data_IF_549354135378
#
_entry.id   IF_549354135378
#
_cell.length_a   1.000
_cell.length_b   1.000
_cell.length_c   1.000
_cell.angle_alpha   90.00
_cell.angle_beta   90.00
_cell.angle_gamma   90.00
#
_symmetry.space_group_name_H-M   'P 1'
#
loop_
_entity.id
_entity.type
_entity.pdbx_description
1 polymer ?
#
# COMPACT_ATOMS: atom_id res chain seq x y z
N UNK A 1 -11.99 6.13 -32.89
CA UNK A 1 -11.34 6.18 -31.34
C UNK A 1 -10.30 6.31 -31.03
N UNK A 2 -9.94 7.40 -30.58
CA UNK A 2 -8.44 8.07 -30.44
C UNK A 2 -8.19 7.38 -29.31
N UNK A 3 -7.07 6.62 -29.35
CA UNK A 3 -6.14 5.74 -28.07
C UNK A 3 -5.28 6.85 -27.60
N UNK A 4 -5.98 7.10 -26.25
CA UNK A 4 -4.68 8.04 -25.19
C UNK A 4 -3.89 7.12 -24.80
N UNK A 5 -2.67 7.71 -25.56
CA UNK A 5 -1.20 6.78 -25.39
C UNK A 5 -0.85 7.50 -23.77
N UNK A 6 -0.39 6.55 -23.04
CA UNK A 6 -0.06 6.93 -21.81
C UNK A 6 1.20 8.12 -21.81
N UNK A 7 0.99 8.68 -20.84
CA UNK A 7 1.96 9.97 -20.87
C UNK A 7 2.77 10.04 -20.75
N UNK A 8 3.71 10.33 -21.09
CA UNK A 8 5.43 10.09 -21.26
C UNK A 8 5.83 10.44 -19.92
N UNK A 9 5.19 11.27 -18.59
CA UNK A 9 5.76 11.35 -16.96
C UNK A 9 5.08 10.17 -16.49
N UNK A 10 4.12 9.09 -17.04
CA UNK A 10 3.91 7.83 -16.27
C UNK A 10 4.86 6.98 -17.09
N UNK A 11 5.06 6.86 -17.97
CA UNK A 11 6.27 6.01 -18.15
C UNK A 11 7.42 6.57 -17.75
N UNK A 12 8.18 8.09 -17.58
CA UNK A 12 9.41 8.53 -16.55
C UNK A 12 9.07 7.32 -15.43
N UNK A 13 8.34 7.27 -14.72
CA UNK A 13 7.90 6.86 -13.48
C UNK A 13 8.33 5.31 -12.95
N UNK A 14 7.49 4.81 -14.21
CA UNK A 14 7.99 2.64 -14.75
C UNK A 14 9.36 3.00 -14.48
N UNK A 15 10.35 3.66 -15.78
CA UNK A 15 11.49 2.77 -16.17
C UNK A 15 12.12 3.61 -14.65
N UNK A 16 11.95 4.89 -14.14
CA UNK A 16 12.68 4.83 -12.82
C UNK A 16 12.72 4.10 -11.63
N UNK A 17 11.18 3.32 -11.66
CA UNK A 17 11.41 2.02 -10.55
C UNK A 17 11.70 0.84 -11.02
N UNK A 18 11.92 0.54 -12.24
CA UNK A 18 12.66 -0.32 -12.52
C UNK A 18 14.20 -0.45 -12.33
N UNK A 19 14.82 0.89 -12.55
CA UNK A 19 16.42 1.02 -12.45
C UNK A 19 16.29 1.64 -11.00
N UNK A 20 15.38 1.70 -9.54
CA UNK A 20 15.43 1.36 -8.68
C UNK A 20 15.52 0.28 -8.21
N UNK A 21 14.85 -0.91 -8.53
CA UNK A 21 14.95 -2.38 -8.20
C UNK A 21 16.42 -2.64 -8.64
N UNK A 22 16.65 -2.84 -9.86
CA UNK A 22 17.77 -3.30 -10.40
C UNK A 22 19.27 -2.95 -9.53
N UNK A 23 18.74 -1.31 -8.84
CA UNK A 23 19.85 -0.93 -7.84
C UNK A 23 19.90 -1.53 -6.58
N UNK A 24 18.87 -1.98 -5.97
CA UNK A 24 18.49 -2.46 -4.83
C UNK A 24 18.93 -4.42 -5.02
N UNK A 25 18.61 -4.75 -5.90
CA UNK A 25 19.16 -6.24 -6.17
C UNK A 25 21.16 -6.06 -6.19
N UNK A 26 21.59 -4.96 -6.63
CA UNK A 26 22.80 -4.95 -6.61
C UNK A 26 23.18 -4.59 -5.64
N UNK A 27 22.66 -3.69 -4.34
CA UNK A 27 22.63 -3.23 -3.37
C UNK A 27 22.63 -4.33 -2.12
N UNK A 28 21.53 -4.96 -2.15
CA UNK A 28 21.14 -6.03 -1.79
C UNK A 28 22.83 -7.27 -1.63
N UNK A 29 22.85 -8.07 -2.94
CA UNK A 29 24.02 -8.25 -3.31
C UNK A 29 25.30 -8.33 -2.67
N UNK A 30 26.05 -7.17 -2.54
CA UNK A 30 26.63 -6.19 -2.35
C UNK A 30 26.53 -6.46 -0.67
N UNK A 31 25.75 -5.78 -0.02
CA UNK A 31 25.67 -6.23 0.96
C UNK A 31 25.82 -7.66 1.74
N UNK A 32 25.45 -8.50 1.46
CA UNK A 32 25.13 -10.21 1.22
C UNK A 32 26.83 -10.41 1.43
N UNK A 33 27.76 -9.87 0.18
CA UNK A 33 29.22 -10.07 0.18
C UNK A 33 29.69 -9.14 0.74
N UNK A 34 29.93 -8.19 1.94
CA UNK A 34 30.37 -7.87 2.67
C UNK A 34 30.25 -8.01 4.29
N UNK A 35 28.68 -9.31 3.90
CA UNK A 35 28.18 -9.41 5.34
C UNK A 35 29.08 -10.71 5.45
N UNK A 36 29.69 -11.78 4.14
CA UNK A 36 30.63 -12.45 4.14
C UNK A 36 32.12 -12.03 4.60
N UNK A 37 32.29 -11.07 4.11
CA UNK A 37 33.50 -10.32 4.58
C UNK A 37 33.97 -10.51 5.86
N UNK A 38 32.14 -9.62 6.16
CA UNK A 38 32.64 -9.28 7.66
C UNK A 38 32.68 -9.91 8.85
N UNK A 39 31.83 -11.21 8.68
CA UNK A 39 32.24 -12.45 9.52
C UNK A 39 33.57 -12.73 9.49
N UNK A 40 34.46 -12.70 8.91
CA UNK A 40 36.06 -12.85 8.76
C UNK A 40 36.28 -12.18 9.64
N UNK A 41 36.72 -11.41 10.34
CA UNK A 41 36.85 -9.89 10.73
C UNK A 41 36.08 -9.58 12.26
N UNK A 42 36.54 -10.20 13.21
CA UNK A 42 35.57 -9.98 14.38
C UNK A 42 37.13 -8.91 15.21
N UNK A 43 36.22 -7.44 15.15
CA UNK A 43 37.21 -6.70 16.49
C UNK A 43 35.82 -4.81 16.61
N UNK A 44 35.42 -4.78 17.26
CA UNK A 44 36.17 -3.58 18.42
C UNK A 44 35.52 -1.90 17.18
N UNK A 45 34.65 -1.23 17.30
CA UNK A 45 34.57 -0.12 18.73
C UNK A 45 33.23 0.52 18.68
N UNK A 46 32.96 1.05 19.67
CA UNK A 46 31.60 2.31 20.51
C UNK A 46 32.15 3.56 19.69
N UNK A 47 30.59 4.26 19.55
CA UNK A 47 30.64 5.39 20.26
C UNK A 47 29.23 6.28 20.23
N UNK A 48 28.75 6.57 20.59
CA UNK A 48 27.58 7.99 20.53
C UNK A 48 26.77 7.91 19.79
N UNK A 49 25.27 8.47 20.36
CA UNK A 49 23.89 8.90 20.23
C UNK A 49 24.66 10.60 20.48
N UNK A 50 23.53 11.31 19.35
CA UNK A 50 22.90 12.43 20.26
C UNK A 50 21.52 13.01 18.99
N UNK A 51 21.17 13.91 19.83
CA UNK A 51 19.73 13.99 19.72
C UNK A 51 19.78 14.75 18.78
N UNK A 52 18.87 15.45 17.82
CA UNK A 52 18.21 16.52 17.08
C UNK A 52 16.89 16.59 17.78
N UNK A 53 16.44 17.75 18.50
CA UNK A 53 14.91 18.24 18.78
C UNK A 53 14.99 19.36 17.30
N UNK A 54 13.74 19.19 16.58
CA UNK A 54 13.50 19.84 15.19
C UNK A 54 11.58 20.22 16.24
N UNK A 55 11.48 21.54 16.67
CA UNK A 55 10.16 21.97 17.04
C UNK A 55 9.83 21.99 15.37
N UNK A 56 8.38 21.52 15.12
CA UNK A 56 7.50 22.43 14.01
C UNK A 56 6.14 22.04 14.05
N UNK A 57 5.36 23.48 14.70
CA UNK A 57 4.26 23.73 15.07
C UNK A 57 3.71 23.77 13.52
N UNK A 58 2.39 22.35 13.75
CA UNK A 58 1.66 22.48 12.26
C UNK A 58 0.51 22.98 12.75
N UNK A 59 0.32 24.25 11.98
CA UNK A 59 -1.27 25.12 11.98
C UNK A 59 -1.88 23.58 11.16
N UNK A 60 -2.70 22.85 11.73
CA UNK A 60 -3.69 21.66 11.14
C UNK A 60 -4.64 22.82 10.05
N UNK A 61 -4.44 22.98 8.77
CA UNK A 61 -5.17 23.51 8.04
C UNK A 61 -6.49 22.72 7.88
N UNK A 62 -7.63 23.26 8.58
CA UNK A 62 -8.89 22.72 8.72
C UNK A 62 -9.15 22.37 7.15
N UNK A 63 -9.88 20.86 7.21
CA UNK A 63 -9.82 20.47 5.62
C UNK A 63 -11.11 21.04 5.47
N UNK A 64 -10.84 21.80 3.85
CA UNK A 64 -12.25 22.72 3.27
C UNK A 64 -13.52 21.70 3.33
N UNK A 65 -14.19 22.57 4.22
CA UNK A 65 -15.60 21.52 4.36
C UNK A 65 -16.58 21.63 3.42
N UNK A 66 -16.25 22.33 1.85
CA UNK A 66 -16.93 22.41 0.74
C UNK A 66 -16.11 22.05 -0.38
N UNK A 67 -15.54 21.19 0.09
CA UNK A 67 -14.79 20.21 -1.42
C UNK A 67 -15.80 19.41 -1.26
N UNK A 68 -15.89 19.39 -2.86
CA UNK A 68 -16.88 18.44 -3.88
C UNK A 68 -16.38 16.80 -2.82
N UNK A 69 -16.94 15.84 -2.84
CA UNK A 69 -17.21 14.57 -2.51
C UNK A 69 -16.90 14.09 -3.38
N UNK A 70 -16.22 14.02 -4.62
CA UNK A 70 -15.53 13.48 -5.89
C UNK A 70 -14.17 13.77 -5.70
N UNK A 71 -14.11 15.33 -5.30
CA UNK A 71 -12.49 15.90 -5.42
C UNK A 71 -12.14 15.18 -4.17
N UNK A 72 -12.71 15.07 -2.72
CA UNK A 72 -11.86 14.23 -1.98
C UNK A 72 -11.67 13.28 -1.65
N UNK A 73 -12.40 12.44 -2.65
CA UNK A 73 -11.71 10.98 -3.22
C UNK A 73 -11.18 10.80 -4.12
N UNK A 74 -10.75 11.90 -4.88
CA UNK A 74 -9.88 11.73 -6.04
C UNK A 74 -8.14 12.01 -5.52
N UNK A 75 -8.56 13.14 -4.11
CA UNK A 75 -7.28 13.72 -3.29
C UNK A 75 -6.69 12.13 -2.50
N UNK A 76 -7.96 11.65 -1.80
CA UNK A 76 -6.93 10.66 -0.89
C UNK A 76 -7.00 9.28 -2.15
N UNK A 77 -7.25 9.23 -3.27
CA UNK A 77 -6.88 8.07 -3.93
C UNK A 77 -5.47 8.33 -4.33
N UNK A 78 -5.27 9.53 -4.93
CA UNK A 78 -3.76 10.25 -4.98
C UNK A 78 -2.77 9.78 -3.83
N UNK A 79 -3.25 10.10 -2.79
CA UNK A 79 -2.34 9.92 -1.23
C UNK A 79 -2.24 8.23 -1.77
N UNK A 80 -3.45 7.73 -1.29
CA UNK A 80 -2.68 6.23 -1.10
C UNK A 80 -2.12 5.29 -2.43
N UNK A 81 -2.13 5.50 -3.40
CA UNK A 81 -1.79 5.18 -5.04
C UNK A 81 -0.32 5.55 -5.16
N UNK A 82 -0.29 6.80 -4.33
CA UNK A 82 1.25 7.18 -4.63
C UNK A 82 2.72 6.84 -4.29
N UNK A 83 2.59 5.72 -3.66
CA UNK A 83 3.27 4.75 -2.74
C UNK A 83 2.97 3.06 -2.94
N UNK A 84 3.09 2.40 -3.89
CA UNK A 84 2.48 0.88 -3.70
C UNK A 84 2.70 0.42 -2.50
N UNK A 85 4.13 0.54 -2.02
CA UNK A 85 4.10 -0.02 -0.61
C UNK A 85 3.24 0.35 0.53
N UNK A 86 3.11 1.79 0.68
CA UNK A 86 1.40 1.84 1.70
C UNK A 86 0.76 1.87 1.43
N UNK A 87 0.29 1.47 0.23
CA UNK A 87 -1.23 1.28 -0.90
C UNK A 87 -1.75 0.22 0.09
N UNK A 88 -1.36 -1.19 0.55
CA UNK A 88 -1.88 -2.08 1.78
C UNK A 88 -2.00 -1.22 3.24
N UNK A 89 -1.18 -0.99 3.40
CA UNK A 89 -1.50 -0.13 5.00
C UNK A 89 -2.33 0.73 5.15
N UNK A 90 -2.42 1.34 3.76
CA UNK A 90 -3.17 2.47 3.92
C UNK A 90 -4.58 1.77 4.14
N UNK A 91 -4.79 0.71 3.36
CA UNK A 91 -6.07 -0.13 2.73
C UNK A 91 -6.36 -0.52 4.28
N UNK A 92 -5.93 -1.33 4.56
CA UNK A 92 -5.67 -2.13 6.06
C UNK A 92 -5.87 -1.00 7.02
N UNK A 93 -5.77 -0.13 7.09
CA UNK A 93 -5.84 0.86 8.15
C UNK A 93 -7.29 1.07 7.76
N UNK A 94 -7.74 1.71 6.86
CA UNK A 94 -9.31 2.04 6.71
C UNK A 94 -10.21 0.88 6.45
N UNK A 95 -9.54 -0.09 6.95
CA UNK A 95 -10.65 -1.22 6.49
C UNK A 95 -10.75 -1.72 8.40
N UNK A 96 -9.30 -1.50 9.17
CA UNK A 96 -9.84 -1.49 10.65
C UNK A 96 -10.32 -0.28 11.39
N UNK A 97 -9.79 0.50 10.96
CA UNK A 97 -10.98 1.97 11.44
C UNK A 97 -12.36 2.04 11.54
N UNK A 98 -13.05 1.22 10.01
CA UNK A 98 -14.44 1.00 9.90
C UNK A 98 -15.30 1.63 11.21
N UNK A 99 -14.51 0.81 12.59
CA UNK A 99 -15.32 0.82 13.49
C UNK A 99 -13.62 2.30 14.44
N UNK A 100 -14.58 3.29 14.98
CA UNK A 100 -13.94 4.05 15.71
C UNK A 100 -12.62 3.40 16.75
N UNK A 101 -11.23 3.43 16.40
CA UNK A 101 -10.07 3.00 17.00
C UNK A 101 -9.34 3.94 18.19
N UNK A 102 -8.84 3.82 19.24
CA UNK A 102 -7.97 4.74 19.69
C UNK A 102 -6.77 5.07 18.66
N UNK A 103 -5.61 6.23 18.41
CA UNK A 103 -4.70 5.77 18.30
C UNK A 103 -3.46 5.06 19.05
N UNK A 104 -3.63 4.61 19.65
CA UNK A 104 -2.46 3.98 20.25
C UNK A 104 -2.64 2.04 19.63
N UNK A 105 -4.45 1.73 19.53
CA UNK A 105 -4.94 0.80 18.74
C UNK A 105 -4.68 0.57 17.80
N UNK A 106 -4.58 1.54 16.98
CA UNK A 106 -4.39 1.73 15.11
C UNK A 106 -2.11 1.67 15.03
N UNK A 107 -1.98 2.49 15.97
CA UNK A 107 -0.45 2.63 16.03
C UNK A 107 -0.08 0.87 15.73
N UNK A 108 -0.19 -0.07 17.22
CA UNK A 108 -0.10 -1.04 17.55
C UNK A 108 -0.66 -2.46 16.48
N UNK A 109 -1.82 -1.85 15.64
CA UNK A 109 -2.36 -3.17 14.70
C UNK A 109 -1.15 -2.22 13.29
N UNK A 110 -1.18 -1.84 13.08
CA UNK A 110 -0.28 -0.98 11.80
C UNK A 110 1.51 -2.00 11.72
N UNK A 111 1.72 -2.43 13.29
CA UNK A 111 3.15 -2.66 13.89
C UNK A 111 2.43 -3.79 12.81
N UNK A 112 1.97 -4.89 13.12
CA UNK A 112 1.49 -6.30 13.00
C UNK A 112 1.54 -6.39 11.56
N UNK A 113 1.95 -5.67 10.38
CA UNK A 113 1.38 -5.69 9.24
C UNK A 113 2.63 -5.93 8.67
N UNK A 114 2.78 -6.87 7.82
CA UNK A 114 4.40 -7.89 6.82
C UNK A 114 4.61 -6.40 6.02
N UNK A 115 4.17 -5.68 5.73
CA UNK A 115 4.35 -4.67 4.53
C UNK A 115 5.12 -3.41 5.69
N UNK A 116 5.10 -3.23 7.09
CA UNK A 116 5.37 -2.15 7.57
C UNK A 116 6.99 -1.88 7.70
N UNK A 117 7.45 -3.20 8.48
CA UNK A 117 9.24 -2.89 8.17
C UNK A 117 9.91 -2.40 6.89
N UNK A 118 8.89 -2.20 5.97
CA UNK A 118 9.47 -1.57 4.55
C UNK A 118 9.08 -0.12 4.24
N UNK A 119 7.93 0.38 5.15
CA UNK A 119 7.20 2.02 4.95
C UNK A 119 8.13 2.47 5.65
N UNK A 120 9.58 2.53 5.93
CA UNK A 120 10.72 3.75 6.63
C UNK A 120 9.35 4.98 7.28
N UNK A 121 8.80 4.44 7.52
CA UNK A 121 7.50 5.82 8.28
C UNK A 121 7.28 5.45 9.57
N UNK A 122 7.16 6.18 10.53
CA UNK A 122 6.27 5.42 11.74
C UNK A 122 4.81 5.33 11.84
N UNK A 123 4.18 4.63 12.25
CA UNK A 123 3.06 4.48 12.18
C UNK A 123 1.82 5.76 12.16
N UNK A 124 1.91 6.60 13.41
CA UNK A 124 1.75 7.71 13.50
C UNK A 124 1.61 8.52 12.45
N UNK A 125 2.69 8.53 10.97
CA UNK A 125 2.82 9.45 10.08
C UNK A 125 1.88 8.91 9.17
N UNK A 126 1.74 7.30 9.41
CA UNK A 126 0.74 6.90 8.00
C UNK A 126 -0.07 7.47 8.06
N UNK A 127 -0.70 7.29 9.59
CA UNK A 127 -2.18 7.72 10.07
C UNK A 127 -2.72 9.25 10.08
N UNK A 128 -1.62 9.75 10.08
CA UNK A 128 -1.65 11.52 9.79
C UNK A 128 -1.93 11.45 8.04
N UNK A 129 -1.15 10.87 7.52
CA UNK A 129 -1.55 11.04 6.30
C UNK A 129 -2.98 10.89 5.69
N UNK A 130 -3.55 9.79 5.97
CA UNK A 130 -5.10 9.54 5.69
C UNK A 130 -5.83 10.65 6.36
N UNK A 131 -5.36 11.01 7.98
CA UNK A 131 -6.22 12.44 8.30
C UNK A 131 -6.44 13.27 7.63
N UNK A 132 -5.33 13.64 7.27
CA UNK A 132 -5.07 15.13 6.25
C UNK A 132 -5.07 14.70 5.24
N UNK A 133 -5.41 13.66 4.50
CA UNK A 133 -5.97 13.73 3.29
C UNK A 133 -7.36 13.65 3.33
N UNK A 134 -8.50 13.46 4.49
CA UNK A 134 -9.85 13.11 4.46
C UNK A 134 -10.22 11.74 4.48
N UNK A 135 -8.82 10.76 4.73
CA UNK A 135 -9.43 9.17 4.53
C UNK A 135 -9.96 8.70 6.36
N UNK A 136 -9.25 9.19 6.97
CA UNK A 136 -9.70 9.00 8.70
C UNK A 136 -10.35 10.67 9.13
N UNK A 137 -10.95 10.14 10.17
CA UNK A 137 -11.30 11.36 10.76
C UNK A 137 -10.60 11.11 12.38
N UNK A 138 -10.12 12.22 12.55
CA UNK A 138 -9.50 13.01 14.01
C UNK A 138 -10.04 13.04 15.28
N UNK A 139 -10.29 12.12 16.54
CA UNK A 139 -11.40 12.60 16.85
C UNK A 139 -9.96 13.16 18.91
N UNK A 140 -10.07 13.98 19.62
CA UNK A 140 -9.90 14.56 21.04
C UNK A 140 -11.18 13.45 21.53
N UNK A 141 -10.23 12.78 22.30
CA UNK A 141 -11.17 12.37 23.47
C UNK A 141 -10.67 12.30 25.38
N UNK A 142 -12.06 12.78 25.90
CA UNK A 142 -11.74 13.13 27.37
C UNK A 142 -11.03 11.95 28.33
N UNK A 143 -10.99 12.39 29.75
CA UNK A 143 -10.63 10.91 30.42
C UNK A 143 -11.63 9.41 30.45
N UNK A 144 -13.01 10.35 30.17
CA UNK A 144 -14.24 9.31 30.06
C UNK A 144 -14.19 8.58 28.77
N UNK A 145 -13.46 8.74 27.83
CA UNK A 145 -13.65 8.40 26.55
C UNK A 145 -14.83 8.64 25.66
N UNK A 146 -15.62 9.91 25.95
CA UNK A 146 -15.95 10.76 25.22
C UNK A 146 -15.52 11.51 23.88
N UNK A 147 -15.96 11.90 23.17
CA UNK A 147 -15.51 12.80 21.58
C UNK A 147 -15.78 14.20 22.30
N UNK A 148 -14.60 15.03 22.59
CA UNK A 148 -14.56 16.14 22.62
C UNK A 148 -15.14 16.77 21.40
N UNK A 149 -16.07 17.86 20.89
CA UNK A 149 -15.94 18.82 20.10
C UNK A 149 -15.78 20.02 20.69
N UNK A 150 -15.58 21.02 19.20
CA UNK A 150 -15.14 22.51 19.26
C UNK A 150 -15.85 23.32 20.43
N UNK A 151 -17.06 22.84 20.66
CA UNK A 151 -18.43 23.61 21.46
C UNK A 151 -17.87 23.21 23.18
N UNK A 152 -17.19 22.03 23.25
CA UNK A 152 -16.74 21.73 24.68
C UNK A 152 -15.61 22.87 24.73
N UNK A 153 -14.70 23.36 24.21
CA UNK A 153 -13.63 24.02 24.32
C UNK A 153 -14.33 25.87 24.37
N UNK A 154 -15.28 26.01 24.25
CA UNK A 154 -15.79 26.98 23.81
C UNK A 154 -15.52 28.03 25.47
N UNK A 155 -14.88 29.18 25.13
CA UNK A 155 -14.55 29.65 26.61
C UNK A 155 -13.22 29.59 27.43
N UNK A 156 -12.73 28.13 26.97
CA UNK A 156 -11.41 27.54 27.40
C UNK A 156 -10.37 28.56 27.03
N UNK A 157 -9.22 28.26 28.35
CA UNK A 157 -7.83 29.08 27.70
C UNK A 157 -7.20 27.87 26.96
N UNK A 158 -6.27 28.24 26.15
CA UNK A 158 -5.52 26.86 25.32
C UNK A 158 -4.81 26.10 26.38
N UNK A 159 -4.58 26.10 27.64
CA UNK A 159 -4.02 25.71 28.67
C UNK A 159 -5.28 24.24 29.06
N UNK A 160 -6.13 25.13 29.52
CA UNK A 160 -7.87 24.42 29.68
C UNK A 160 -8.06 23.61 28.42
N UNK A 161 -8.28 23.79 27.59
CA UNK A 161 -8.88 22.88 26.57
C UNK A 161 -7.75 22.06 26.13
N UNK A 162 -6.16 22.03 26.53
CA UNK A 162 -5.49 20.82 26.05
C UNK A 162 -5.25 19.71 27.44
N UNK A 163 -5.61 20.45 28.98
CA UNK A 163 -6.12 19.42 29.57
C UNK A 163 -6.81 18.82 29.49
N UNK A 164 -8.44 19.12 28.73
CA UNK A 164 -9.60 18.44 28.49
C UNK A 164 -9.46 17.33 27.89
N UNK A 165 -7.88 17.21 26.63
CA UNK A 165 -7.65 16.02 26.28
C UNK A 165 -6.94 14.71 26.70
N UNK A 166 -7.63 13.65 27.11
CA UNK A 166 -6.62 12.86 27.40
C UNK A 166 -6.10 12.11 26.50
N UNK A 167 -6.82 11.75 25.62
CA UNK A 167 -6.41 10.72 24.42
C UNK A 167 -7.05 11.40 22.97
N UNK A 168 -6.34 9.81 21.67
CA UNK A 168 -6.83 10.51 20.32
C UNK A 168 -7.49 9.63 19.61
N UNK A 169 -8.45 9.37 19.11
CA UNK A 169 -9.36 8.21 18.00
C UNK A 169 -9.00 8.62 17.17
N UNK A 170 -9.00 7.59 15.62
CA UNK A 170 -9.58 7.79 14.48
C UNK A 170 -10.65 6.63 14.15
N UNK A 171 -11.47 6.78 12.94
CA UNK A 171 -12.34 6.22 12.23
C UNK A 171 -12.49 6.80 10.94
N UNK A 172 -13.19 5.42 9.94
CA UNK A 172 -12.95 5.86 8.51
C UNK A 172 -13.74 6.53 8.15
N UNK A 173 -13.94 7.70 7.37
CA UNK A 173 -14.53 8.79 6.80
C UNK A 173 -15.48 7.81 5.62
N UNK A 174 -16.62 8.79 5.45
CA UNK A 174 -17.20 8.55 4.10
C UNK A 174 -16.31 8.29 2.66
N UNK A 175 -15.30 9.29 2.63
CA UNK A 175 -14.36 8.93 1.82
C UNK A 175 -13.66 8.39 2.12
N UNK A 176 -13.02 7.79 2.81
CA UNK A 176 -11.98 6.75 3.46
C UNK A 176 -12.86 5.53 2.88
N UNK A 177 -13.77 5.20 3.37
CA UNK A 177 -14.56 4.14 2.90
C UNK A 177 -14.82 3.54 1.42
N UNK A 178 -15.20 4.96 0.30
CA UNK A 178 -15.45 4.70 -0.90
C UNK A 178 -14.14 4.45 -1.71
N UNK A 179 -12.28 5.18 -0.92
CA UNK A 179 -11.68 4.66 -1.99
C UNK A 179 -11.04 3.39 -1.06
N UNK A 180 -11.20 3.06 -0.14
CA UNK A 180 -11.14 1.36 0.29
C UNK A 180 -11.39 0.49 -0.57
N UNK A 181 -12.78 0.47 -0.90
CA UNK A 181 -13.73 -0.34 -1.79
C UNK A 181 -12.89 -0.11 -2.58
N UNK A 182 -13.02 1.20 -3.40
CA UNK A 182 -12.43 1.12 -5.15
C UNK A 182 -11.06 0.58 -5.06
N UNK A 183 -10.52 0.65 -4.11
CA UNK A 183 -9.10 0.00 -4.12
C UNK A 183 -8.76 -1.32 -3.70
N UNK A 184 -9.78 -2.04 -3.18
CA UNK A 184 -10.10 -3.45 -2.89
C UNK A 184 -9.07 -4.41 -3.88
N UNK A 185 -8.35 -5.14 -3.21
CA UNK A 185 -7.40 -5.95 -3.90
C UNK A 185 -8.89 -6.99 -5.01
N UNK A 186 -10.10 -6.78 -4.80
CA UNK A 186 -10.93 -7.52 -5.26
C UNK A 186 -11.21 -6.99 -6.53
N UNK A 187 -11.56 -6.03 -6.18
CA UNK A 187 -11.68 -4.87 -7.96
C UNK A 187 -10.63 -4.86 -8.64
N UNK A 188 -9.38 -4.56 -7.79
CA UNK A 188 -8.17 -4.32 -8.60
C UNK A 188 -8.44 -5.71 -9.68
N UNK A 189 -8.33 -6.84 -8.76
CA UNK A 189 -8.11 -8.05 -9.41
C UNK A 189 -8.75 -8.02 -10.64
N UNK A 190 -10.56 -8.10 -10.26
CA UNK A 190 -11.41 -7.93 -11.25
C UNK A 190 -11.60 -7.10 -12.46
N UNK A 191 -10.69 -5.75 -12.34
CA UNK A 191 -9.99 -4.79 -13.16
C UNK A 191 -9.31 -5.38 -14.22
N UNK A 192 -8.05 -5.85 -13.45
CA UNK A 192 -7.03 -6.36 -14.13
C UNK A 192 -7.08 -7.93 -14.94
N UNK A 193 -8.40 -8.64 -14.61
CA UNK A 193 -8.66 -9.63 -15.64
C UNK A 193 -10.03 -9.69 -16.68
N UNK A 194 -9.97 -7.86 -16.68
CA UNK A 194 -11.64 -7.86 -17.74
C UNK A 194 -11.02 -6.25 -18.63
N UNK A 195 -9.23 -5.78 -18.09
CA UNK A 195 -8.46 -4.89 -19.26
C UNK A 195 -8.26 -5.69 -20.54
N UNK A 196 -7.58 -6.60 -20.14
CA UNK A 196 -7.21 -7.58 -21.44
C UNK A 196 -7.76 -9.19 -21.65
N UNK A 197 -8.79 -9.32 -21.85
CA UNK A 197 -9.54 -10.84 -21.96
C UNK A 197 -8.54 -11.56 -22.76
N UNK A 198 -8.18 -11.78 -23.66
CA UNK A 198 -6.62 -12.63 -24.06
C UNK A 198 -5.79 -13.19 -22.56
N UNK A 199 -5.69 -11.99 -21.55
CA UNK A 199 -4.28 -12.44 -20.54
C UNK A 199 -5.06 -12.80 -19.68
N UNK A 200 -6.84 -12.96 -19.27
CA UNK A 200 -7.42 -13.37 -18.01
C UNK A 200 -6.70 -14.98 -17.86
N UNK A 201 -6.63 -16.12 -19.17
CA UNK A 201 -6.18 -17.50 -18.81
C UNK A 201 -4.91 -17.42 -17.83
N UNK A 202 -4.19 -16.88 -18.65
CA UNK A 202 -2.69 -16.37 -18.10
C UNK A 202 -2.44 -16.26 -15.90
N UNK A 203 -3.30 -14.98 -15.78
CA UNK A 203 -3.37 -14.32 -14.62
C UNK A 203 -3.82 -15.89 -13.59
N UNK A 204 -4.45 -16.47 -13.99
CA UNK A 204 -5.61 -17.47 -13.53
C UNK A 204 -4.62 -18.70 -13.06
N UNK A 205 -4.18 -19.07 -14.71
CA UNK A 205 -3.04 -20.40 -14.46
C UNK A 205 -1.60 -20.07 -13.54
N UNK A 206 -1.44 -18.67 -13.54
CA UNK A 206 -0.05 -18.21 -12.64
C UNK A 206 -0.73 -18.45 -11.25
N UNK A 207 -1.55 -18.22 -10.83
CA UNK A 207 -2.27 -17.71 -9.19
C UNK A 207 -2.56 -18.90 -8.68
N UNK A 208 -2.81 -20.38 -9.75
CA UNK A 208 -3.10 -21.29 -9.60
C UNK A 208 -2.02 -22.24 -9.09
N UNK A 209 -0.94 -21.94 -10.21
CA UNK A 209 0.49 -22.34 -10.04
C UNK A 209 1.14 -22.33 -8.59
N UNK A 210 0.86 -20.67 -8.04
CA UNK A 210 1.75 -20.07 -7.04
C UNK A 210 0.75 -20.54 -6.04
N UNK A 211 -0.43 -21.63 -5.67
CA UNK A 211 -0.95 -22.09 -4.56
C UNK A 211 0.37 -22.32 -3.76
N UNK A 212 1.23 -22.58 -3.75
CA UNK A 212 2.39 -22.52 -3.06
C UNK A 212 3.25 -21.80 -3.45
N UNK A 213 4.19 -21.51 -2.90
CA UNK A 213 5.20 -21.01 -2.92
C UNK A 213 6.43 -21.06 -4.11
N UNK A 214 6.90 -19.92 -4.92
CA UNK A 214 7.10 -20.43 -6.13
C UNK A 214 8.28 -19.13 -6.84
N UNK A 215 9.46 -19.59 -7.46
CA UNK A 215 10.51 -18.53 -7.67
C UNK A 215 10.06 -18.31 -9.07
N UNK A 216 10.38 -17.18 -9.23
CA UNK A 216 10.65 -16.44 -10.81
C UNK A 216 10.96 -17.56 -11.74
N UNK A 217 10.99 -18.15 -11.79
CA UNK A 217 12.47 -19.44 -12.52
C UNK A 217 11.09 -20.43 -13.04
N UNK A 218 10.45 -20.72 -12.01
CA UNK A 218 9.54 -21.89 -11.73
C UNK A 218 8.59 -20.75 -13.00
N UNK A 219 7.88 -19.83 -12.57
CA UNK A 219 6.95 -19.23 -13.38
C UNK A 219 7.43 -18.87 -14.76
N UNK A 220 8.71 -18.40 -14.46
CA UNK A 220 9.07 -18.17 -16.09
C UNK A 220 9.32 -19.48 -17.01
N UNK A 221 8.87 -21.07 -16.36
CA UNK A 221 9.58 -22.09 -17.51
C UNK A 221 7.93 -22.62 -17.47
N UNK A 222 7.00 -22.23 -16.72
CA UNK A 222 5.17 -22.29 -17.05
C UNK A 222 4.65 -21.81 -18.22
N UNK A 223 5.09 -20.30 -18.39
CA UNK A 223 4.53 -19.55 -19.25
C UNK A 223 5.99 -19.51 -20.62
N UNK A 224 7.28 -19.64 -20.58
CA UNK A 224 7.74 -19.90 -21.78
C UNK A 224 7.24 -20.79 -23.17
N UNK A 225 7.31 -20.16 -23.85
CA UNK A 225 6.84 -20.47 -24.94
C UNK A 225 5.11 -20.31 -25.57
N UNK A 226 4.48 -19.52 -24.36
CA UNK A 226 2.46 -19.26 -24.83
C UNK A 226 2.92 -18.23 -25.34
N UNK A 227 1.41 -18.37 -26.38
CA UNK A 227 1.60 -17.37 -26.87
C UNK A 227 0.85 -16.04 -26.82
N UNK A 228 0.76 -15.77 -25.34
CA UNK A 228 0.29 -14.43 -24.73
C UNK A 228 1.37 -13.35 -24.61
N UNK A 229 2.74 -14.39 -24.61
CA UNK A 229 3.89 -13.75 -24.27
C UNK A 229 4.46 -12.99 -25.79
N UNK A 230 3.69 -13.30 -27.00
CA UNK A 230 3.99 -12.69 -28.34
C UNK A 230 2.77 -12.48 -29.05
N UNK A 231 1.90 -12.26 -28.47
CA UNK A 231 0.39 -11.70 -29.17
C UNK A 231 -0.19 -11.05 -28.68
N UNK A 232 0.46 -10.53 -27.36
CA UNK A 232 -0.16 -9.18 -26.39
C UNK A 232 1.14 -8.40 -26.08
N UNK A 233 0.84 -6.92 -25.73
CA UNK A 233 1.81 -6.28 -25.83
C UNK A 233 1.83 -5.05 -24.68
N UNK A 234 2.66 -5.08 -23.70
CA UNK A 234 2.91 -3.94 -22.94
C UNK A 234 2.71 -2.04 -23.21
N UNK A 235 2.32 -1.38 -22.75
CA UNK A 235 2.03 0.22 -23.11
C UNK A 235 3.03 0.58 -24.14
N UNK A 236 4.26 0.23 -24.25
CA UNK A 236 5.07 0.40 -25.67
C UNK A 236 5.46 -0.39 -26.36
N UNK A 237 3.89 -1.38 -26.69
CA UNK A 237 4.16 -2.24 -28.02
C UNK A 237 5.17 -3.13 -28.05
N UNK A 238 5.69 -3.46 -26.42
CA UNK A 238 6.60 -4.75 -26.65
C UNK A 238 6.09 -5.91 -26.07
N UNK A 239 6.81 -6.70 -26.52
CA UNK A 239 6.10 -8.44 -26.12
C UNK A 239 5.86 -8.37 -24.80
N UNK A 240 5.12 -9.40 -23.91
CA UNK A 240 5.53 -9.13 -22.33
C UNK A 240 6.47 -10.21 -22.00
N UNK A 241 6.94 -10.04 -20.52
CA UNK A 241 7.78 -10.80 -20.09
C UNK A 241 6.71 -11.33 -18.84
N UNK A 242 7.68 -12.94 -18.70
CA UNK A 242 6.84 -13.23 -17.40
C UNK A 242 6.44 -12.37 -16.13
N UNK A 243 7.21 -11.84 -16.38
CA UNK A 243 7.56 -10.64 -14.60
C UNK A 243 6.09 -9.61 -14.62
N UNK A 244 5.88 -9.46 -15.87
CA UNK A 244 4.63 -8.63 -16.10
C UNK A 244 3.54 -9.14 -15.21
N UNK A 245 3.72 -10.67 -15.54
CA UNK A 245 1.98 -11.23 -15.01
C UNK A 245 2.22 -10.80 -13.38
N UNK A 246 3.70 -11.74 -12.80
CA UNK A 246 4.01 -11.37 -11.50
C UNK A 246 3.72 -9.90 -10.94
N UNK A 247 4.64 -9.38 -11.39
CA UNK A 247 4.02 -7.66 -10.90
C UNK A 247 2.38 -6.85 -10.53
N UNK A 248 1.65 -7.46 -12.20
CA UNK A 248 0.09 -6.78 -12.49
C UNK A 248 0.25 -7.83 -11.23
N UNK A 249 0.28 -9.16 -10.99
CA UNK A 249 -0.91 -9.58 -9.88
C UNK A 249 -0.39 -9.21 -8.64
N UNK A 250 0.81 -9.08 -7.72
CA UNK A 250 0.70 -8.50 -6.92
C UNK A 250 0.02 -7.38 -6.53
N UNK A 251 0.60 -5.99 -7.52
CA UNK A 251 -0.39 -4.96 -7.54
C UNK A 251 -1.56 -4.74 -7.47
N UNK A 252 -2.31 -5.88 -7.65
CA UNK A 252 -3.96 -6.30 -7.88
C UNK A 252 -4.42 -7.21 -6.51
N UNK A 253 -3.32 -7.73 -5.75
CA UNK A 253 -3.71 -8.18 -4.37
C UNK A 253 -3.67 -9.59 -4.57
N UNK A 254 -3.30 -10.10 -5.76
CA UNK A 254 -3.74 -11.46 -6.47
C UNK A 254 -2.31 -12.60 -5.61
N UNK A 255 -1.59 -11.77 -5.75
CA UNK A 255 -0.06 -12.62 -5.54
C UNK A 255 0.31 -11.62 -4.18
N UNK A 256 1.64 -12.20 -3.30
CA UNK A 256 2.26 -12.04 -2.77
C UNK A 256 4.04 -12.61 -2.67
N UNK A 257 4.91 -11.85 -1.99
CA UNK A 257 5.89 -12.40 -2.06
C UNK A 257 6.28 -13.10 -0.81
N UNK A 258 6.36 -14.38 -0.35
CA UNK A 258 6.61 -15.11 1.02
C UNK A 258 7.55 -16.09 0.62
N UNK A 259 8.93 -15.96 0.62
CA UNK A 259 9.88 -17.06 -0.01
C UNK A 259 9.84 -17.52 -1.36
N UNK A 260 9.10 -16.67 -1.83
CA UNK A 260 8.60 -16.90 -3.25
C UNK A 260 7.24 -16.45 -3.36
N UNK A 261 6.79 -16.28 -4.78
CA UNK A 261 5.35 -15.79 -5.62
C UNK A 261 4.55 -16.96 -4.78
N UNK A 262 3.31 -16.14 -3.42
CA UNK A 262 2.53 -16.64 -3.35
C UNK A 262 1.29 -16.23 -3.70
N UNK A 263 -0.20 -17.08 -3.67
CA UNK A 263 -1.16 -16.55 -3.56
C UNK A 263 -1.66 -16.07 -2.55
N UNK A 264 -2.37 -14.86 -2.85
CA UNK A 264 -3.21 -14.40 -1.61
C UNK A 264 -4.40 -15.37 -1.06
N UNK A 265 -4.80 -15.25 0.15
CA UNK A 265 -6.71 -15.47 0.62
C UNK A 265 -7.28 -14.38 -0.74
N UNK A 266 -7.51 -13.36 -1.41
CA UNK A 266 -7.91 -12.50 -2.26
C UNK A 266 -7.82 -13.19 -3.28
N UNK A 267 -6.44 -13.68 -3.95
CA UNK A 267 -6.39 -14.52 -5.00
C UNK A 267 -7.07 -15.95 -5.05
N UNK A 268 -7.14 -16.63 -4.21
CA UNK A 268 -7.29 -17.94 -3.86
C UNK A 268 -9.19 -17.48 -3.60
N UNK A 269 -9.69 -17.01 -2.99
CA UNK A 269 -11.08 -16.31 -3.47
C UNK A 269 -11.81 -16.60 -4.93
N UNK A 270 -10.93 -15.40 -5.14
CA UNK A 270 -11.44 -15.57 -6.71
C UNK A 270 -11.46 -16.52 -7.92
N UNK A 271 -10.14 -17.04 -7.38
CA UNK A 271 -10.28 -18.90 -8.47
C UNK A 271 -11.25 -19.65 -8.03
N UNK A 272 -11.63 -19.62 -6.69
CA UNK A 272 -12.70 -20.36 -6.21
C UNK A 272 -14.12 -19.76 -6.84
N UNK A 273 -13.84 -18.61 -7.24
CA UNK A 273 -15.56 -17.78 -7.90
C UNK A 273 -15.52 -18.37 -9.23
N UNK A 274 -14.58 -18.65 -10.11
CA UNK A 274 -14.06 -18.61 -11.41
C UNK A 274 -13.88 -19.89 -11.61
N UNK A 275 -13.16 -21.19 -10.85
CA UNK A 275 -13.95 -22.32 -11.05
C UNK A 275 -15.51 -23.12 -10.90
N UNK A 276 -16.04 -22.04 -9.54
CA UNK A 276 -17.42 -22.31 -9.76
C UNK A 276 -18.27 -21.98 -10.87
N UNK A 277 -17.76 -20.89 -11.93
CA UNK A 277 -18.82 -20.20 -12.77
C UNK A 277 -18.33 -21.35 -14.11
N UNK A 278 -17.36 -22.13 -14.16
CA UNK A 278 -17.10 -22.66 -15.01
C UNK A 278 -17.37 -23.96 -14.89
N UNK A 279 -18.33 -24.77 -14.07
CA UNK A 279 -18.59 -26.26 -13.80
C UNK A 279 -20.08 -26.21 -13.82
#
# INVERSE_FOLDING_TARGET
METKGIGAEELIRIEENERFWEQLVAEDEAQEQAQEETEGVVNLVSVDAEANECEGGSDAEALDDDMAFEEAVARLERTVTASPRHREIYLKLLEFCLERRSLAEAEAHVVEYPEYPYAAQPAYRLIRALVDAGGLAWMELAEDGSIIYPEDKEGLTEDEADDLVASFAVETTPVGDQVRDQLSPERRLSDLLDKVPQRMGTYMDVMEFCSEPRSYKEVHDLLQGRDVLRLTSNADGQPLQPSFFLDMLERSGGLAWNKGWKVTEKGKELLARMGRASA
#
